data_IF_344233264087
#
_entry.id   IF_344233264087
#
_cell.length_a   1.000
_cell.length_b   1.000
_cell.length_c   1.000
_cell.angle_alpha   90.00
_cell.angle_beta   90.00
_cell.angle_gamma   90.00
#
_symmetry.space_group_name_H-M   'P 1'
#
loop_
_entity.id
_entity.type
_entity.pdbx_description
1 polymer ?
#
# COMPACT_ATOMS: atom_id res chain seq x y z
N UNK A 1 -8.02 5.85 -28.26
CA UNK A 1 -8.48 6.68 -27.46
C UNK A 1 -8.24 5.79 -26.08
N UNK A 2 -7.48 5.27 -25.98
CA UNK A 2 -6.88 4.60 -24.34
C UNK A 2 -5.34 4.52 -24.31
N UNK A 3 -4.56 4.95 -24.95
CA UNK A 3 -3.46 5.38 -24.95
C UNK A 3 -3.01 6.71 -24.08
N UNK A 4 -4.01 7.70 -24.49
CA UNK A 4 -3.97 8.95 -23.94
C UNK A 4 -4.01 9.01 -22.54
N UNK A 5 -5.10 8.38 -21.91
CA UNK A 5 -5.14 8.00 -20.28
C UNK A 5 -4.35 6.44 -20.05
N UNK A 6 -3.71 6.95 -19.09
CA UNK A 6 -2.88 5.51 -18.83
C UNK A 6 -3.48 4.38 -18.41
N UNK A 7 -4.75 4.34 -18.91
CA UNK A 7 -5.51 3.19 -19.26
C UNK A 7 -4.92 1.82 -18.98
N UNK A 8 -4.25 1.74 -19.93
CA UNK A 8 -2.83 0.74 -20.61
C UNK A 8 -2.39 -0.25 -19.17
N UNK A 9 -1.97 1.39 -18.30
CA UNK A 9 -1.39 0.58 -17.22
C UNK A 9 -2.09 -0.21 -16.22
N UNK A 10 -3.64 0.25 -16.48
CA UNK A 10 -4.56 -1.27 -15.03
C UNK A 10 -4.46 -2.28 -16.26
N UNK A 11 -3.94 -2.75 -17.23
CA UNK A 11 -4.22 -4.21 -18.00
C UNK A 11 -2.75 -4.89 -17.28
N UNK A 12 -2.26 -4.66 -16.37
CA UNK A 12 -0.99 -5.36 -15.58
C UNK A 12 -1.80 -6.65 -14.96
N UNK A 13 -1.63 -8.00 -15.37
CA UNK A 13 -1.46 -8.91 -14.87
C UNK A 13 -1.84 -9.35 -13.20
N UNK A 14 -2.53 -9.29 -12.30
CA UNK A 14 -2.87 -9.64 -11.56
C UNK A 14 -2.09 -10.62 -10.12
N UNK A 15 -1.07 -10.56 -10.01
CA UNK A 15 -0.31 -11.66 -9.19
C UNK A 15 -1.04 -12.31 -8.40
N UNK A 16 -1.57 -13.68 -7.72
CA UNK A 16 -1.82 -14.60 -6.99
C UNK A 16 -1.87 -13.94 -5.79
N UNK A 17 -0.66 -13.58 -5.33
CA UNK A 17 -0.04 -12.91 -4.21
C UNK A 17 -0.99 -11.81 -3.79
N UNK A 18 -1.23 -10.52 -5.14
CA UNK A 18 -2.20 -10.02 -4.47
C UNK A 18 -3.56 -10.29 -3.02
N UNK A 19 -3.93 -11.57 -3.02
CA UNK A 19 -5.08 -12.08 -2.09
C UNK A 19 -4.68 -11.96 -0.72
N UNK A 20 -3.37 -11.84 -0.70
CA UNK A 20 -2.84 -11.86 0.68
C UNK A 20 -3.06 -10.86 1.91
N UNK A 21 -3.65 -11.07 3.20
CA UNK A 21 -3.51 -9.99 3.62
C UNK A 21 -2.53 -8.98 3.88
N UNK A 22 -1.21 -9.36 3.86
CA UNK A 22 0.29 -9.21 3.59
C UNK A 22 0.28 -8.10 3.08
N UNK A 23 -0.53 -8.20 1.64
CA UNK A 23 -0.13 -7.59 -0.05
C UNK A 23 -1.13 -6.29 0.51
N UNK A 24 -2.29 -6.71 1.33
CA UNK A 24 -3.84 -5.73 1.65
C UNK A 24 -3.34 -4.62 2.49
N UNK A 25 -2.83 -5.10 3.79
CA UNK A 25 -2.19 -4.29 4.41
C UNK A 25 -1.56 -2.70 3.78
N UNK A 26 -1.18 -2.47 3.09
CA UNK A 26 -0.91 -1.23 2.64
C UNK A 26 -2.11 -0.36 2.42
N UNK A 27 -2.47 -0.71 0.96
CA UNK A 27 -3.98 -0.44 0.62
C UNK A 27 -4.99 0.21 1.73
N UNK A 28 -4.96 -1.23 2.98
CA UNK A 28 -5.56 -0.72 3.89
C UNK A 28 -5.41 -0.11 4.83
N UNK A 29 -3.78 0.74 4.97
CA UNK A 29 -3.74 1.82 5.86
C UNK A 29 -3.97 3.40 5.26
N UNK A 30 -3.74 3.22 3.47
CA UNK A 30 -4.15 4.08 3.19
C UNK A 30 -5.74 4.93 3.21
N UNK A 31 -6.81 3.77 2.86
CA UNK A 31 -8.06 3.89 3.38
C UNK A 31 -8.09 4.45 4.86
N UNK A 32 -7.44 3.97 5.36
CA UNK A 32 -7.74 4.79 6.84
C UNK A 32 -7.16 5.97 7.28
N UNK A 33 -6.00 5.98 6.30
CA UNK A 33 -5.59 7.78 6.67
C UNK A 33 -6.17 8.74 5.44
N UNK A 34 -6.95 8.26 4.59
CA UNK A 34 -7.67 8.80 3.83
C UNK A 34 -9.09 9.39 4.72
N UNK A 35 -9.65 8.45 5.41
CA UNK A 35 -10.57 8.22 6.30
C UNK A 35 -10.65 9.60 7.52
N UNK A 36 -9.69 9.85 8.13
CA UNK A 36 -9.25 10.33 9.02
C UNK A 36 -8.67 11.52 8.41
N UNK A 37 -8.32 11.80 7.26
CA UNK A 37 -8.15 12.54 6.70
C UNK A 37 -9.26 13.57 6.13
N UNK A 38 -10.22 13.03 5.92
CA UNK A 38 -11.43 13.31 5.33
C UNK A 38 -12.51 14.09 6.86
N UNK A 39 -12.32 12.96 7.45
CA UNK A 39 -13.35 13.19 8.47
C UNK A 39 -12.54 14.24 9.35
N UNK A 40 -11.59 14.58 9.17
CA UNK A 40 -10.55 15.87 9.96
C UNK A 40 -11.20 16.76 9.41
N UNK A 41 -11.22 17.33 8.00
CA UNK A 41 -11.38 18.42 7.11
C UNK A 41 -12.64 18.91 7.60
N UNK A 42 -13.88 17.45 7.52
CA UNK A 42 -14.74 17.83 8.14
C UNK A 42 -14.65 18.77 8.97
N UNK A 43 -14.33 18.18 10.17
CA UNK A 43 -14.49 18.89 11.51
C UNK A 43 -13.78 19.81 11.69
N UNK A 44 -13.14 20.05 11.28
CA UNK A 44 -12.31 21.61 11.41
C UNK A 44 -13.23 22.62 10.73
N UNK A 45 -14.47 22.43 10.12
CA UNK A 45 -15.27 23.75 9.62
C UNK A 45 -16.12 23.78 10.76
N UNK A 46 -16.61 23.17 11.97
CA UNK A 46 -16.78 23.35 13.43
C UNK A 46 -16.11 23.58 14.39
N UNK A 47 -14.70 23.63 14.05
CA UNK A 47 -13.97 24.00 15.33
C UNK A 47 -13.58 24.95 15.01
N UNK A 48 -13.58 25.43 17.04
CA UNK A 48 -12.96 27.09 17.15
C UNK A 48 -11.48 27.04 17.45
N UNK A 49 -10.62 27.42 16.82
CA UNK A 49 -9.25 27.31 17.19
C UNK A 49 -8.54 27.93 18.39
N UNK A 50 -9.59 29.11 18.65
CA UNK A 50 -9.32 30.05 20.02
C UNK A 50 -9.03 29.07 21.39
N UNK A 51 -8.59 29.24 22.36
CA UNK A 51 -8.19 28.63 23.18
C UNK A 51 -9.23 28.71 24.30
N UNK A 52 -9.88 29.79 23.76
CA UNK A 52 -11.61 30.37 25.22
C UNK A 52 -12.73 28.86 24.34
N UNK A 53 -12.58 29.43 22.99
CA UNK A 53 -14.07 28.30 22.23
C UNK A 53 -13.61 26.72 22.07
N UNK A 54 -12.18 26.29 21.78
CA UNK A 54 -12.02 25.41 21.68
C UNK A 54 -12.77 24.33 22.58
N UNK A 55 -12.75 24.40 23.74
CA UNK A 55 -13.77 23.25 24.77
C UNK A 55 -15.44 23.17 24.00
N UNK A 56 -15.51 24.53 24.09
CA UNK A 56 -17.11 24.74 23.93
C UNK A 56 -17.95 24.59 22.23
N UNK A 57 -16.45 24.73 21.31
CA UNK A 57 -17.13 24.03 19.79
C UNK A 57 -17.05 22.70 20.12
N UNK A 58 -16.19 22.39 20.51
CA UNK A 58 -16.57 20.65 20.38
C UNK A 58 -17.53 20.48 21.64
N UNK A 59 -18.18 20.54 22.45
CA UNK A 59 -19.19 20.57 23.51
C UNK A 59 -20.52 20.57 22.56
N UNK A 60 -21.03 21.52 21.39
CA UNK A 60 -21.66 22.24 20.28
C UNK A 60 -21.64 20.68 19.37
N UNK A 61 -20.50 20.18 18.89
CA UNK A 61 -20.53 19.13 17.84
C UNK A 61 -21.30 18.04 18.55
N UNK A 62 -20.80 17.69 19.59
CA UNK A 62 -21.52 16.56 20.40
C UNK A 62 -22.95 16.55 21.05
N UNK A 63 -23.40 17.60 21.14
CA UNK A 63 -24.51 17.73 21.68
C UNK A 63 -25.53 18.44 20.69
N UNK A 64 -25.06 19.40 19.85
CA UNK A 64 -26.15 20.09 18.84
C UNK A 64 -26.43 18.83 17.57
N UNK A 65 -25.36 18.58 17.12
CA UNK A 65 -25.24 17.84 15.60
C UNK A 65 -24.66 16.53 16.15
N UNK A 66 -25.87 16.30 15.71
CA UNK A 66 -25.93 14.21 15.64
C UNK A 66 -24.75 13.76 14.37
N UNK A 67 -25.19 13.92 12.66
CA UNK A 67 -24.77 13.59 12.15
C UNK A 67 -23.06 14.02 12.37
N UNK A 68 -22.70 15.23 12.78
CA UNK A 68 -21.10 15.73 13.03
C UNK A 68 -20.53 14.89 13.78
N UNK A 69 -21.07 14.80 15.16
CA UNK A 69 -20.92 13.78 16.24
C UNK A 69 -20.35 12.35 15.59
N UNK A 70 -21.06 11.58 14.87
CA UNK A 70 -20.98 10.40 14.25
C UNK A 70 -19.46 10.35 13.61
N UNK A 71 -19.67 11.97 12.99
CA UNK A 71 -18.19 11.83 12.02
C UNK A 71 -17.07 11.81 12.93
N UNK A 72 -17.38 12.94 14.04
CA UNK A 72 -15.72 12.92 14.96
C UNK A 72 -15.89 11.31 15.96
N UNK A 73 -16.63 10.49 15.85
CA UNK A 73 -16.56 9.10 16.67
C UNK A 73 -15.42 8.36 15.49
N UNK A 74 -16.40 8.01 14.07
CA UNK A 74 -15.41 7.71 12.94
C UNK A 74 -13.77 8.29 13.05
N UNK A 75 -13.80 9.29 13.25
CA UNK A 75 -12.41 10.25 12.83
C UNK A 75 -11.50 9.37 14.32
N UNK A 76 -12.11 9.62 15.90
CA UNK A 76 -11.55 8.69 16.81
C UNK A 76 -11.52 7.40 16.16
N UNK A 77 -12.07 6.72 15.60
CA UNK A 77 -11.99 5.57 15.49
C UNK A 77 -10.81 4.94 14.57
N UNK A 78 -11.36 5.76 13.60
CA UNK A 78 -10.13 5.29 12.55
C UNK A 78 -8.76 6.30 12.67
N UNK A 79 -8.35 7.27 13.62
CA UNK A 79 -7.16 7.45 14.27
C UNK A 79 -6.50 6.15 15.08
N UNK A 80 -7.40 5.25 15.75
CA UNK A 80 -6.78 3.90 16.75
C UNK A 80 -6.45 3.28 15.52
N UNK A 81 -7.44 3.12 14.26
CA UNK A 81 -7.41 2.08 13.61
C UNK A 81 -6.14 2.17 12.51
N UNK A 82 -5.83 3.41 12.05
CA UNK A 82 -4.46 3.90 11.24
C UNK A 82 -3.40 3.45 11.78
N UNK A 83 -3.12 3.67 13.37
CA UNK A 83 -1.86 3.70 14.23
C UNK A 83 -1.73 2.06 14.13
N UNK A 84 -2.83 1.44 14.46
CA UNK A 84 -2.39 -0.25 14.46
C UNK A 84 -1.78 -0.65 12.97
N UNK A 85 -3.02 -0.19 11.43
CA UNK A 85 -2.09 -0.71 10.83
C UNK A 85 -1.02 0.16 9.78
N UNK A 86 -1.04 1.22 10.37
CA UNK A 86 0.46 1.29 10.39
C UNK A 86 1.75 0.56 10.65
N UNK A 87 1.48 0.18 12.00
CA UNK A 87 2.78 -0.56 12.87
C UNK A 87 2.71 -1.93 11.99
N UNK A 88 1.52 -2.19 11.39
CA UNK A 88 1.24 -3.79 11.13
C UNK A 88 1.81 -3.80 9.86
N UNK A 89 1.49 -2.87 8.97
CA UNK A 89 2.08 -2.99 7.64
C UNK A 89 3.76 -2.55 7.23
N UNK A 90 4.41 -1.76 8.14
CA UNK A 90 5.81 -1.70 8.57
C UNK A 90 6.39 -3.28 8.85
N UNK A 91 5.35 -3.54 10.41
CA UNK A 91 6.14 -5.37 10.55
C UNK A 91 5.83 -5.82 9.28
N UNK A 92 4.54 -6.16 8.95
CA UNK A 92 4.78 -7.21 7.48
C UNK A 92 5.57 -6.64 6.29
N UNK A 93 6.33 -5.29 6.11
CA UNK A 93 7.47 -5.42 5.51
C UNK A 93 8.99 -5.39 5.86
N UNK A 94 9.19 -4.97 7.13
CA UNK A 94 10.70 -5.20 7.52
C UNK A 94 10.50 -7.03 8.29
N UNK A 95 9.79 -6.93 8.56
CA UNK A 95 9.44 -8.56 8.98
C UNK A 95 9.45 -9.86 8.10
N UNK A 96 9.89 -10.18 7.51
CA UNK A 96 8.93 -10.93 6.11
C UNK A 96 9.36 -12.39 6.91
N UNK A 97 8.97 -12.80 8.62
CA UNK A 97 9.23 -13.77 9.11
C UNK A 97 8.47 -15.14 8.26
N UNK A 98 7.62 -14.80 7.57
CA UNK A 98 6.75 -16.35 7.43
C UNK A 98 7.80 -17.20 6.58
N UNK A 99 7.90 -18.28 6.70
CA UNK A 99 8.76 -19.57 6.24
C UNK A 99 8.65 -19.84 4.61
N UNK A 100 7.16 -19.49 3.84
CA UNK A 100 6.83 -19.81 3.03
C UNK A 100 6.87 -18.73 2.05
N UNK A 101 8.29 -18.16 1.73
CA UNK A 101 8.18 -16.89 0.68
C UNK A 101 9.16 -18.06 -1.15
N UNK A 102 8.29 -19.47 -1.23
CA UNK A 102 8.71 -19.93 -2.67
C UNK A 102 7.76 -18.65 -3.76
N UNK A 103 8.83 -17.64 -4.43
CA UNK A 103 8.56 -16.32 -4.59
C UNK A 103 9.72 -15.59 -4.53
N UNK A 104 10.36 -15.18 -3.95
CA UNK A 104 11.43 -14.30 -3.91
C UNK A 104 11.46 -13.61 -5.49
N UNK A 105 11.90 -12.62 -6.06
CA UNK A 105 12.30 -12.26 -7.20
C UNK A 105 12.78 -12.86 -8.22
N UNK A 106 12.78 -14.05 -8.64
CA UNK A 106 13.83 -14.95 -9.49
C UNK A 106 14.17 -13.81 -10.58
N UNK A 107 14.90 -12.83 -10.48
CA UNK A 107 15.55 -11.91 -11.60
C UNK A 107 16.25 -12.87 -12.08
N UNK A 108 15.30 -13.77 -13.23
CA UNK A 108 16.26 -14.83 -14.27
C UNK A 108 17.17 -14.17 -14.89
N UNK A 109 18.36 -14.15 -13.87
CA UNK A 109 19.67 -13.79 -14.72
C UNK A 109 20.03 -14.34 -16.30
N UNK A 110 19.29 -13.21 -16.87
CA UNK A 110 19.13 -13.71 -18.52
C UNK A 110 20.55 -13.73 -18.67
N UNK A 111 21.08 -15.23 -19.01
CA UNK A 111 22.52 -15.76 -19.05
C UNK A 111 23.00 -14.43 -20.62
N UNK A 112 24.81 -13.90 -19.95
CA UNK A 112 25.18 -13.25 -21.26
C UNK A 112 25.20 -14.25 -22.60
N UNK A 113 24.49 -13.60 -23.51
CA UNK A 113 24.03 -14.42 -24.74
C UNK A 113 25.53 -14.10 -25.83
N UNK A 114 26.65 -14.96 -25.33
CA UNK A 114 27.96 -14.77 -25.12
C UNK A 114 28.72 -16.55 -25.22
N UNK A 115 28.06 -16.84 -24.27
CA UNK A 115 28.86 -18.38 -23.97
C UNK A 115 28.34 -19.66 -25.05
N UNK A 116 27.48 -19.50 -26.31
CA UNK A 116 27.29 -20.27 -26.88
C UNK A 116 28.18 -20.23 -28.36
N UNK A 117 29.57 -19.48 -27.86
CA UNK A 117 30.51 -19.50 -29.35
C UNK A 117 31.93 -19.85 -28.69
N UNK A 118 31.61 -21.62 -29.07
CA UNK A 118 32.95 -22.09 -28.32
C UNK A 118 32.91 -23.64 -28.46
N UNK A 119 32.05 -24.16 -29.75
CA UNK A 119 32.52 -25.89 -29.87
C UNK A 119 32.34 -25.76 -31.01
N UNK A 120 33.33 -25.85 -31.69
CA UNK A 120 33.66 -25.70 -33.17
C UNK A 120 34.92 -25.52 -33.71
N UNK A 121 36.17 -26.38 -33.05
CA UNK A 121 37.56 -26.14 -33.58
C UNK A 121 38.19 -27.18 -32.95
N UNK A 122 38.18 -28.49 -32.99
CA UNK A 122 38.90 -29.32 -33.56
C UNK A 122 38.22 -30.63 -34.06
N UNK A 123 38.96 -30.89 -35.29
CA UNK A 123 40.09 -31.22 -35.70
C UNK A 123 40.47 -32.53 -36.53
N UNK A 124 40.03 -32.93 -37.73
CA UNK A 124 40.12 -34.03 -38.37
C UNK A 124 41.85 -34.32 -38.70
N UNK A 125 42.77 -35.22 -37.89
CA UNK A 125 43.44 -35.68 -37.95
C UNK A 125 43.55 -37.44 -37.79
N UNK A 126 44.55 -38.34 -38.82
CA UNK A 126 44.55 -39.51 -38.62
C UNK A 126 42.73 -40.27 -39.46
N UNK A 127 43.09 -40.98 -40.68
CA UNK A 127 43.85 -41.37 -41.46
C UNK A 127 44.90 -41.94 -41.13
N UNK A 128 44.84 -43.00 -41.11
CA UNK A 128 45.84 -44.39 -40.76
C UNK A 128 45.31 -45.86 -40.38
#
# INVERSE_FOLDING_TARGET
MRERFALAALEYPIPARSNRLDFMLGALTLVALTLLGVTGIVLTQFYDPAPLGAHESVRYVITSLPLVSLVRDIHVWSATGAVVLVFTHLAAVFWPWLPETPGGIVVERRAPVGAALGSGAHGNAAQG
#
